data_IF_353738896364
#
_entry.id   IF_353738896364
#
_cell.length_a   1.000
_cell.length_b   1.000
_cell.length_c   1.000
_cell.angle_alpha   90.00
_cell.angle_beta   90.00
_cell.angle_gamma   90.00
#
_symmetry.space_group_name_H-M   'P 1'
#
loop_
_entity.id
_entity.type
_entity.pdbx_description
1 polymer ?
#
# COMPACT_ATOMS: atom_id res chain seq x y z
N UNK A 1 7.21 12.26 3.55
CA UNK A 1 6.97 12.51 4.85
C UNK A 1 6.50 14.10 5.48
N UNK A 2 5.72 14.30 5.86
CA UNK A 2 5.23 15.65 6.18
C UNK A 2 6.48 16.13 7.16
N UNK A 3 7.22 15.38 8.13
CA UNK A 3 8.83 15.72 8.74
C UNK A 3 9.12 15.21 7.81
N UNK A 4 10.03 15.62 6.67
CA UNK A 4 10.99 15.75 5.38
C UNK A 4 11.92 14.40 5.55
N UNK A 5 10.87 13.16 6.12
CA UNK A 5 11.54 11.62 5.76
C UNK A 5 11.23 11.63 4.20
N UNK A 6 12.00 10.77 3.73
CA UNK A 6 12.00 10.67 2.49
C UNK A 6 11.98 8.89 2.13
N UNK A 7 11.26 8.01 1.71
CA UNK A 7 10.90 6.93 1.18
C UNK A 7 10.98 6.61 -0.43
N UNK A 8 12.16 5.80 -0.66
CA UNK A 8 12.37 5.49 -2.30
C UNK A 8 11.84 4.12 -2.68
N UNK A 9 11.30 4.02 -3.62
CA UNK A 9 10.74 2.25 -4.17
C UNK A 9 10.92 2.49 -5.29
N UNK A 10 10.93 1.19 -5.77
CA UNK A 10 10.96 0.69 -7.36
C UNK A 10 8.80 -0.51 -7.37
N UNK A 11 8.45 -0.33 -8.23
CA UNK A 11 7.14 -0.68 -8.71
C UNK A 11 7.42 -1.83 -9.44
N UNK A 12 6.32 -2.74 -9.51
CA UNK A 12 6.98 -4.12 -10.10
C UNK A 12 5.50 -4.04 -11.49
N UNK A 13 5.19 -3.54 -12.31
CA UNK A 13 3.83 -3.95 -13.51
C UNK A 13 4.11 -5.12 -13.74
N UNK A 14 5.25 -5.64 -14.02
CA UNK A 14 5.21 -7.26 -14.39
C UNK A 14 4.83 -8.12 -13.71
N UNK A 15 4.50 -7.65 -12.45
CA UNK A 15 4.44 -8.90 -10.92
C UNK A 15 2.56 -8.30 -10.51
N UNK A 16 2.98 -7.60 -10.84
CA UNK A 16 0.84 -6.75 -10.17
C UNK A 16 0.53 -5.44 -11.05
N UNK A 17 0.15 -5.83 -12.13
CA UNK A 17 -0.15 -4.62 -13.48
C UNK A 17 -1.17 -3.58 -12.75
N UNK A 18 -2.57 -4.23 -12.39
CA UNK A 18 -3.70 -3.36 -12.04
C UNK A 18 -3.15 -2.64 -10.82
N UNK A 19 -2.71 -3.63 -9.46
CA UNK A 19 -2.15 -2.96 -8.10
C UNK A 19 -1.26 -1.66 -8.88
N UNK A 20 0.06 -2.21 -9.79
CA UNK A 20 0.60 -1.04 -9.96
C UNK A 20 0.05 0.56 -10.63
N UNK A 21 -1.10 -0.27 -11.61
CA UNK A 21 -1.60 1.15 -12.31
C UNK A 21 -2.58 1.77 -11.62
N UNK A 22 -3.28 1.05 -10.44
CA UNK A 22 -3.93 1.69 -9.40
C UNK A 22 -3.26 3.20 -8.39
N UNK A 23 -1.90 2.52 -8.14
CA UNK A 23 -0.96 3.28 -7.03
C UNK A 23 -0.59 4.49 -8.13
N UNK A 24 -0.15 4.50 -9.40
CA UNK A 24 0.24 5.77 -10.18
C UNK A 24 -0.83 6.34 -10.66
N UNK A 25 -1.97 5.27 -10.28
CA UNK A 25 -3.28 6.56 -11.07
C UNK A 25 -3.65 7.61 -9.81
N UNK A 26 -3.86 6.79 -8.77
CA UNK A 26 -3.52 7.30 -7.51
C UNK A 26 -2.63 8.58 -6.94
N UNK A 27 -1.40 8.04 -7.44
CA UNK A 27 -0.25 9.43 -6.94
C UNK A 27 -0.43 10.34 -7.85
N UNK A 28 -0.73 10.18 -9.07
CA UNK A 28 -1.25 11.43 -10.33
C UNK A 28 -2.58 12.45 -9.71
N UNK A 29 -3.14 12.11 -8.97
CA UNK A 29 -4.85 12.61 -8.59
C UNK A 29 -4.06 12.92 -7.61
N UNK A 30 -2.78 13.00 -6.62
CA UNK A 30 -2.85 13.96 -5.64
C UNK A 30 -3.18 12.69 -4.20
N UNK A 31 -3.79 12.23 -4.57
CA UNK A 31 -4.94 11.05 -3.41
C UNK A 31 -4.52 10.80 -2.26
N UNK A 32 -3.58 10.60 -2.20
CA UNK A 32 -2.02 10.14 -0.51
C UNK A 32 -1.92 11.54 -0.12
N UNK A 33 -1.86 12.75 -0.49
CA UNK A 33 -1.18 13.84 0.03
C UNK A 33 -2.35 13.83 0.85
N UNK A 34 -1.55 14.22 2.34
CA UNK A 34 -1.98 14.35 3.80
C UNK A 34 -2.56 13.20 4.67
N UNK A 35 -2.58 12.00 3.92
CA UNK A 35 -2.98 10.93 4.34
C UNK A 35 -1.70 10.15 5.32
N UNK A 36 -2.34 9.54 6.57
CA UNK A 36 -1.82 8.85 7.54
C UNK A 36 -1.54 7.74 7.40
N UNK A 37 -0.41 6.98 7.98
CA UNK A 37 0.06 5.49 8.37
C UNK A 37 -1.00 5.53 9.30
N UNK A 38 -2.14 4.80 9.17
CA UNK A 38 -3.47 4.72 10.56
C UNK A 38 -3.03 3.59 11.01
N UNK A 39 -2.66 2.52 10.84
CA UNK A 39 -2.17 1.24 11.28
C UNK A 39 -0.48 0.79 11.25
N UNK A 40 0.11 0.73 12.85
CA UNK A 40 1.55 0.48 12.37
C UNK A 40 1.80 -0.44 13.76
N UNK A 41 2.20 -1.79 13.46
CA UNK A 41 2.49 -2.82 14.23
C UNK A 41 4.06 -3.35 13.64
N UNK A 42 4.90 -2.82 15.22
CA UNK A 42 6.53 -2.70 14.92
C UNK A 42 6.63 -4.48 14.59
N UNK A 43 7.46 -4.54 13.97
CA UNK A 43 8.00 -5.98 13.51
C UNK A 43 7.17 -6.67 12.44
N UNK A 44 6.07 -6.19 12.29
CA UNK A 44 5.65 -6.16 10.68
C UNK A 44 5.13 -5.61 9.69
N UNK A 45 4.80 -4.45 9.82
CA UNK A 45 3.59 -3.34 8.59
C UNK A 45 3.76 -2.33 9.32
N UNK A 46 3.88 -1.21 8.62
CA UNK A 46 3.09 0.23 8.25
C UNK A 46 1.99 0.33 7.25
N UNK A 47 0.68 0.55 7.72
CA UNK A 47 -0.24 0.40 6.66
C UNK A 47 -0.84 2.14 6.81
N UNK A 48 -1.08 2.74 5.14
CA UNK A 48 -1.61 3.55 5.19
C UNK A 48 -2.38 4.01 3.80
N UNK A 49 -3.05 4.91 3.73
CA UNK A 49 -3.50 5.14 1.98
C UNK A 49 -5.15 5.39 2.54
N UNK A 50 -5.91 4.82 3.74
CA UNK A 50 -7.19 5.21 3.68
C UNK A 50 -7.15 7.17 3.67
N UNK A 51 -8.70 7.00 2.91
CA UNK A 51 -8.78 8.83 2.71
C UNK A 51 -9.39 9.33 4.21
N UNK A 52 -9.80 8.39 5.04
CA UNK A 52 -10.81 9.08 6.33
C UNK A 52 -9.23 8.61 7.23
N UNK A 53 -8.73 8.06 7.29
CA UNK A 53 -7.79 7.77 8.62
C UNK A 53 -7.93 6.27 8.97
N UNK A 54 -9.43 5.77 9.04
CA UNK A 54 -9.80 5.16 9.75
C UNK A 54 -9.83 3.32 9.67
N UNK A 55 -8.92 3.43 8.69
CA UNK A 55 -8.84 1.63 7.87
C UNK A 55 -9.98 1.24 7.49
N UNK A 56 -11.28 2.31 6.47
CA UNK A 56 -12.59 1.62 6.19
C UNK A 56 -12.79 2.42 5.01
N UNK A 57 -12.03 3.43 5.16
CA UNK A 57 -12.42 3.97 3.59
C UNK A 57 -12.00 3.26 2.49
N UNK A 58 -11.99 4.25 1.28
CA UNK A 58 -11.16 3.84 -0.01
C UNK A 58 -11.64 4.68 -1.05
N UNK A 59 -11.21 3.86 -2.71
CA UNK A 59 -11.47 5.47 -3.30
C UNK A 59 -12.97 5.33 -4.29
N UNK A 60 -13.36 4.69 -3.58
CA UNK A 60 -14.78 4.47 -4.10
C UNK A 60 -15.33 2.96 -5.11
N UNK A 61 -14.48 2.16 -5.17
CA UNK A 61 -14.04 0.91 -6.14
C UNK A 61 -12.80 0.22 -5.97
N UNK A 62 -12.77 -0.95 -6.14
CA UNK A 62 -11.97 -2.16 -5.81
C UNK A 62 -10.96 -2.28 -7.04
N UNK A 63 -10.12 -3.40 -6.88
CA UNK A 63 -9.19 -4.13 -8.19
C UNK A 63 -9.01 -5.23 -7.93
N UNK A 64 -8.70 -6.12 -8.73
CA UNK A 64 -8.84 -7.23 -9.22
C UNK A 64 -7.21 -7.97 -7.98
N UNK A 65 -7.34 -8.73 -6.75
CA UNK A 65 -6.46 -8.94 -6.30
C UNK A 65 -5.16 -9.71 -7.24
N UNK A 66 -4.37 -9.50 -7.31
CA UNK A 66 -3.40 -10.33 -7.77
C UNK A 66 -2.08 -10.67 -7.25
N UNK A 67 -2.90 -12.20 -6.70
CA UNK A 67 -2.19 -12.75 -5.75
C UNK A 67 -2.51 -14.67 -6.17
N UNK A 68 -1.60 -15.56 -5.76
CA UNK A 68 -1.58 -16.68 -6.28
C UNK A 68 -3.18 -17.34 -5.89
N UNK A 69 -3.27 -17.14 -5.03
CA UNK A 69 -4.73 -17.70 -4.11
C UNK A 69 -5.69 -17.04 -4.90
N UNK A 70 -5.94 -16.08 -5.86
CA UNK A 70 -6.84 -15.28 -6.20
C UNK A 70 -6.92 -16.09 -7.81
N UNK A 71 -6.10 -16.74 -8.12
CA UNK A 71 -5.87 -17.24 -9.81
C UNK A 71 -4.75 -16.36 -10.84
N UNK A 72 -3.62 -15.66 -9.76
CA UNK A 72 -2.71 -15.05 -10.04
C UNK A 72 -1.28 -15.53 -10.25
N UNK A 73 -0.98 -16.33 -10.77
CA UNK A 73 0.65 -16.96 -10.61
C UNK A 73 1.43 -16.35 -10.92
N UNK A 74 1.05 -14.99 -11.53
CA UNK A 74 2.44 -14.62 -12.77
C UNK A 74 3.04 -13.47 -10.85
N UNK A 75 2.45 -12.83 -9.94
CA UNK A 75 2.85 -12.47 -8.78
C UNK A 75 3.71 -13.59 -8.05
N UNK A 76 4.75 -13.68 -7.68
CA UNK A 76 5.59 -14.56 -6.90
C UNK A 76 6.27 -13.97 -6.18
N UNK A 77 6.23 -12.41 -5.98
CA UNK A 77 7.08 -11.46 -4.78
C UNK A 77 6.42 -11.90 -3.25
N UNK A 78 7.33 -12.05 -2.30
CA UNK A 78 7.67 -12.87 -1.25
C UNK A 78 7.77 -11.18 -0.12
N UNK A 79 6.60 -11.69 0.64
CA UNK A 79 6.54 -10.47 1.91
C UNK A 79 7.63 -10.23 2.80
N UNK A 80 9.34 -9.75 2.33
CA UNK A 80 10.10 -9.64 2.15
C UNK A 80 10.05 -7.89 3.23
N UNK A 81 11.19 -7.71 4.19
CA UNK A 81 11.26 -6.51 4.59
C UNK A 81 11.36 -5.36 3.80
N UNK A 82 10.51 -4.21 3.81
CA UNK A 82 10.80 -3.21 2.36
C UNK A 82 9.52 -3.47 1.57
N UNK A 83 9.04 -4.29 1.33
CA UNK A 83 8.03 -4.94 0.41
C UNK A 83 7.06 -4.30 0.79
N UNK A 84 6.21 -3.35 -0.71
CA UNK A 84 4.88 -2.55 -0.82
C UNK A 84 3.95 -3.77 -0.80
N UNK A 85 2.93 -4.12 -0.02
CA UNK A 85 1.42 -4.49 -0.84
C UNK A 85 -0.11 -3.93 -0.48
N UNK A 86 -0.95 -4.60 -1.54
CA UNK A 86 -2.11 -3.95 -1.03
C UNK A 86 -2.96 -4.69 0.32
N UNK A 87 -2.90 -3.57 1.27
CA UNK A 87 -4.29 -3.73 1.89
C UNK A 87 -5.95 -4.41 1.41
N UNK A 88 -6.42 -5.02 2.22
CA UNK A 88 -7.61 -5.76 1.07
C UNK A 88 -8.52 -6.17 3.04
N UNK A 89 -9.77 -6.61 2.57
CA UNK A 89 -10.70 -6.65 3.50
C UNK A 89 -11.07 -8.46 3.13
N UNK A 90 -12.12 -8.98 3.65
CA UNK A 90 -11.34 -10.46 3.71
C UNK A 90 -11.70 -11.35 1.99
N UNK A 91 -12.77 -10.35 0.99
CA UNK A 91 -12.58 -10.34 -0.38
C UNK A 91 -11.26 -10.45 -1.11
N UNK A 92 -10.78 -11.77 -1.94
CA UNK A 92 -9.63 -11.58 -2.34
C UNK A 92 -9.90 -10.19 -3.29
N UNK A 93 -11.06 -9.47 -4.13
CA UNK A 93 -10.85 -8.35 -4.86
C UNK A 93 -11.29 -6.93 -4.19
N UNK A 94 -10.89 -6.90 -3.48
CA UNK A 94 -11.39 -5.80 -2.11
C UNK A 94 -10.47 -5.18 -1.99
N UNK A 95 -9.12 -4.73 -2.68
CA UNK A 95 -8.40 -3.79 -2.76
C UNK A 95 -8.49 -2.60 -3.47
N UNK A 96 -8.39 -1.30 -2.72
CA UNK A 96 -8.78 0.02 -3.34
C UNK A 96 -7.49 0.73 -3.15
N UNK A 97 -7.31 1.58 -2.08
CA UNK A 97 -6.11 2.99 -2.08
C UNK A 97 -5.01 2.39 -0.82
N UNK A 98 -5.65 1.65 -0.27
CA UNK A 98 -4.69 1.33 1.04
C UNK A 98 -3.95 0.15 0.86
N UNK A 99 -2.47 0.57 1.45
CA UNK A 99 -1.66 -0.20 0.94
C UNK A 99 -0.59 -0.18 2.13
N UNK A 100 0.35 -1.18 2.20
CA UNK A 100 1.38 -1.94 3.68
C UNK A 100 2.83 -1.52 3.10
N UNK A 101 3.57 -1.57 4.25
CA UNK A 101 5.22 -1.11 3.37
C UNK A 101 5.48 -2.62 4.66
N UNK A 102 6.45 -3.62 4.43
CA UNK A 102 6.70 -4.23 5.35
C UNK A 102 7.92 -3.99 6.04
N UNK A 103 7.76 -3.76 7.25
CA UNK A 103 8.88 -3.46 8.28
C UNK A 103 10.14 -4.78 8.48
N UNK A 104 9.15 -6.01 8.80
CA UNK A 104 9.91 -7.22 8.70
C UNK A 104 9.31 -8.53 7.90
N UNK A 105 10.04 -9.86 7.51
CA UNK A 105 9.52 -10.75 6.93
C UNK A 105 8.39 -11.36 7.28
N UNK A 106 7.59 -11.44 6.26
CA UNK A 106 6.08 -12.52 6.87
C UNK A 106 5.60 -13.30 5.64
N UNK A 107 5.80 -14.24 6.01
CA UNK A 107 5.68 -15.62 5.03
C UNK A 107 4.05 -15.76 5.33
N UNK A 108 3.39 -15.58 5.85
CA UNK A 108 2.08 -16.13 6.10
C UNK A 108 1.02 -15.00 5.07
N UNK A 109 1.71 -13.78 4.58
CA UNK A 109 0.67 -12.97 3.70
C UNK A 109 1.43 -13.56 2.17
N UNK A 110 2.41 -14.36 2.02
CA UNK A 110 2.96 -14.71 0.57
C UNK A 110 1.64 -15.95 -0.17
N UNK A 111 1.52 -14.63 -1.08
CA UNK A 111 0.42 -16.02 -2.15
C UNK A 111 -1.14 -15.37 -1.67
N UNK A 112 -1.13 -14.33 -0.57
CA UNK A 112 -2.40 -14.35 -0.17
C UNK A 112 -2.80 -12.62 -0.08
N UNK A 113 -1.26 -11.76 -0.35
CA UNK A 113 -1.75 -10.51 -0.75
C UNK A 113 -1.16 -9.98 -2.01
N UNK A 114 -1.58 -8.90 -2.67
CA UNK A 114 -0.78 -8.72 -4.04
C UNK A 114 0.66 -7.32 -3.33
N UNK A 115 1.41 -7.72 -3.31
CA UNK A 115 2.72 -7.58 -3.13
C UNK A 115 2.90 -6.87 -4.88
N UNK A 116 3.42 -5.55 -4.95
CA UNK A 116 3.50 -4.89 -6.11
C UNK A 116 5.00 -3.66 -6.38
N UNK A 117 5.93 -3.67 -5.06
CA UNK A 117 6.82 -3.03 -5.35
C UNK A 117 8.07 -3.43 -3.97
N UNK A 118 8.92 -2.46 -3.77
CA UNK A 118 9.45 -2.64 -2.72
C UNK A 118 10.63 -1.26 -2.55
N UNK A 119 10.58 -0.79 -1.45
CA UNK A 119 11.68 0.31 -1.30
C UNK A 119 12.82 -0.07 -1.31
N UNK A 120 13.63 0.69 -1.71
CA UNK A 120 15.40 0.75 -2.49
C UNK A 120 15.82 2.24 -1.31
N UNK A 121 15.27 2.76 -0.96
CA UNK A 121 16.30 3.57 0.04
C UNK A 121 14.90 4.06 0.82
N UNK A 122 15.54 4.44 2.16
CA UNK A 122 14.95 5.46 3.33
C UNK A 122 13.75 4.06 4.49
N UNK A 123 14.40 3.37 4.14
CA UNK A 123 13.80 1.99 5.24
C UNK A 123 14.05 2.43 6.93
N UNK A 124 15.22 3.44 6.45
CA UNK A 124 15.53 4.30 8.28
C UNK A 124 14.27 4.94 8.60
N UNK A 125 13.61 5.42 7.57
CA UNK A 125 11.98 6.23 7.91
C UNK A 125 10.99 5.63 8.26
N UNK A 126 11.15 4.08 7.53
CA UNK A 126 9.85 3.18 7.96
C UNK A 126 10.14 2.76 8.91
N UNK A 127 11.33 2.18 9.61
CA UNK A 127 11.84 1.77 10.87
C UNK A 127 11.20 2.91 12.23
N UNK A 128 11.30 3.88 11.89
CA UNK A 128 11.12 5.36 12.92
C UNK A 128 9.54 5.14 12.89
N UNK A 129 8.93 5.28 11.63
CA UNK A 129 7.47 5.18 11.58
C UNK A 129 7.06 3.93 12.75
N UNK A 130 7.62 2.77 12.52
CA UNK A 130 7.31 1.25 12.76
C UNK A 130 7.87 1.63 14.46
N UNK A 131 8.24 2.22 14.75
CA UNK A 131 8.90 2.66 15.88
C UNK A 131 7.90 3.30 16.85
N UNK A 132 7.38 4.33 16.18
CA UNK A 132 6.11 4.85 17.27
C UNK A 132 5.06 4.83 18.28
N UNK A 133 5.26 5.63 19.08
CA UNK A 133 3.80 4.42 20.09
C UNK A 133 2.57 4.42 19.73
N UNK A 134 1.92 3.42 19.77
CA UNK A 134 0.53 3.54 19.29
C UNK A 134 -0.07 2.85 20.64
N UNK A 135 -1.71 3.11 20.16
CA UNK A 135 -2.17 3.10 21.37
C UNK A 135 -3.38 2.47 20.47
N UNK A 136 -5.16 1.99 20.77
CA UNK A 136 -6.05 1.48 20.55
C UNK A 136 -5.82 1.21 19.06
N UNK A 137 -6.10 -0.02 18.65
CA UNK A 137 -6.41 -0.48 16.93
C UNK A 137 -4.78 -0.08 16.41
N UNK A 138 -3.60 -0.34 17.23
CA UNK A 138 -2.34 0.07 16.62
C UNK A 138 -2.58 1.06 15.98
N UNK A 139 -3.08 2.03 15.83
CA UNK A 139 -2.76 3.42 15.46
C UNK A 139 -1.93 4.38 16.28
N UNK A 140 -0.95 5.34 15.66
CA UNK A 140 0.13 5.94 16.19
C UNK A 140 -0.43 6.88 17.09
N UNK A 141 0.27 7.07 18.27
CA UNK A 141 -0.27 8.08 19.16
C UNK A 141 0.06 9.86 18.51
N UNK A 142 1.02 9.82 17.47
CA UNK A 142 1.22 10.97 17.12
C UNK A 142 1.07 10.85 15.67
N UNK A 143 0.63 11.81 15.04
CA UNK A 143 0.20 10.87 13.15
C UNK A 143 1.40 11.22 12.24
N UNK A 144 1.21 10.25 11.64
CA UNK A 144 2.39 10.05 10.79
C UNK A 144 1.83 10.22 9.59
N UNK A 145 2.37 11.05 8.94
CA UNK A 145 1.61 12.11 7.43
C UNK A 145 2.28 12.11 6.78
N UNK A 146 2.16 11.51 5.31
CA UNK A 146 2.64 11.54 3.91
C UNK A 146 2.31 12.81 3.32
N UNK A 147 3.43 13.70 2.65
CA UNK A 147 3.43 15.27 2.50
C UNK A 147 2.75 14.92 1.29
N UNK A 148 3.56 13.86 -0.03
CA UNK A 148 3.01 13.33 -1.10
C UNK A 148 3.60 12.03 -1.36
N UNK A 149 3.03 11.96 -2.55
CA UNK A 149 3.71 10.26 -3.00
C UNK A 149 3.96 10.77 -4.51
N UNK A 150 4.78 10.39 -5.45
CA UNK A 150 5.20 10.90 -6.57
C UNK A 150 5.77 9.78 -7.33
N UNK A 151 5.49 8.69 -8.83
CA UNK A 151 5.90 8.03 -9.35
C UNK A 151 6.26 8.64 -10.46
N UNK A 152 7.94 8.27 -10.69
CA UNK A 152 8.61 8.69 -11.95
C UNK A 152 8.15 7.34 -12.58
N UNK A 153 7.78 7.35 -13.81
CA UNK A 153 7.37 6.33 -15.02
C UNK A 153 8.60 6.26 -15.88
N UNK A 154 9.22 7.30 -15.71
CA UNK A 154 10.47 7.21 -17.03
C UNK A 154 10.23 7.40 -18.56
N UNK A 155 9.29 8.30 -18.64
CA UNK A 155 8.35 8.76 -19.56
C UNK A 155 7.65 7.69 -20.74
N UNK A 156 7.35 6.10 -19.67
CA UNK A 156 6.13 5.05 -20.01
C UNK A 156 5.17 5.94 -19.47
N UNK A 157 3.95 5.36 -20.73
CA UNK A 157 2.16 5.49 -19.97
C UNK A 157 1.31 4.56 -19.54
N UNK A 158 1.09 4.41 -18.42
CA UNK A 158 0.68 3.45 -17.61
C UNK A 158 -0.96 3.91 -18.11
N UNK A 159 -2.00 3.02 -18.54
CA UNK A 159 -3.54 2.61 -18.28
C UNK A 159 -3.78 2.91 -16.82
N UNK A 160 -5.05 3.44 -16.80
CA UNK A 160 -6.12 3.54 -15.63
C UNK A 160 -5.89 2.04 -15.26
N UNK A 161 -6.78 1.57 -14.08
CA UNK A 161 -6.32 0.05 -13.54
C UNK A 161 -7.89 -0.25 -13.64
N UNK A 162 -8.53 -1.58 -14.20
CA UNK A 162 -9.75 -2.12 -13.96
C UNK A 162 -10.29 -1.58 -12.69
N UNK A 163 -11.61 -1.15 -12.92
CA UNK A 163 -11.81 -0.68 -11.50
C UNK A 163 -13.81 -1.80 -11.40
N UNK A 164 -13.75 -2.69 -10.15
CA UNK A 164 -14.20 -3.43 -10.25
C UNK A 164 -15.42 -2.19 -8.71
N UNK A 165 -16.69 -2.86 -8.89
CA UNK A 165 -17.64 -1.93 -7.71
C UNK A 165 -17.15 -2.54 -6.61
N UNK A 166 -17.34 -1.30 -6.13
CA UNK A 166 -16.74 -1.83 -3.83
C UNK A 166 -18.05 -2.75 -3.31
N UNK A 167 -17.56 -3.97 -2.94
CA UNK A 167 -18.89 -4.46 -2.06
C UNK A 167 -19.32 -4.21 -1.21
N UNK A 168 -18.59 -2.74 -0.38
CA UNK A 168 -18.93 -2.47 1.05
C UNK A 168 -19.54 -1.17 0.91
N UNK A 169 -19.46 -0.64 -0.82
CA UNK A 169 -19.96 0.92 -0.52
C UNK A 169 -18.79 1.64 -0.02
N UNK A 170 -17.56 1.94 0.17
CA UNK A 170 -16.69 2.76 0.70
C UNK A 170 -16.44 3.78 -0.30
N UNK A 171 -16.70 5.04 0.10
CA UNK A 171 -16.96 6.32 -0.76
C UNK A 171 -15.32 7.02 -0.44
#
# INVERSE_FOLDING_TARGET
>A
MENGGVIEGELYPEKAPQSVYNFIDLCNHNYYDGLIFHRVIRGFMIQGGCPEGTGMGGPGYCIKGEFMFNGFPTNDIKHKRGVLSMARSQSPNSAGSQFFIMHQDAKHLDKQYAAFGKVTSGMDVVDAIAGVKTGRNARPMTEQKIASITVDTHGETYPEPKKLPDPYGRF
#
